data_IF_543280491297
#
_entry.id   IF_543280491297
#
_cell.length_a   1.000
_cell.length_b   1.000
_cell.length_c   1.000
_cell.angle_alpha   90.00
_cell.angle_beta   90.00
_cell.angle_gamma   90.00
#
_symmetry.space_group_name_H-M   'P 1'
#
loop_
_entity.id
_entity.type
_entity.pdbx_description
1 polymer ?
#
# COMPACT_ATOMS: atom_id res chain seq x y z
N UNK A 1 20.49 108.64 -51.66
CA UNK A 1 21.41 108.55 -51.19
C UNK A 1 21.21 106.88 -50.40
N UNK A 2 20.26 105.95 -51.02
CA UNK A 2 20.65 104.35 -50.27
C UNK A 2 20.69 103.69 -51.98
N UNK A 3 21.10 104.34 -53.47
CA UNK A 3 21.59 103.43 -53.99
C UNK A 3 23.31 102.87 -54.04
N UNK A 4 23.63 103.80 -53.45
CA UNK A 4 25.74 103.58 -53.07
C UNK A 4 25.63 103.09 -52.27
N UNK A 5 25.13 102.64 -50.87
CA UNK A 5 25.61 101.63 -50.01
C UNK A 5 25.40 100.47 -50.30
N UNK A 6 24.27 99.98 -51.36
CA UNK A 6 24.04 98.32 -51.40
C UNK A 6 25.45 98.03 -53.09
N UNK A 7 25.66 98.82 -53.30
CA UNK A 7 26.44 98.41 -54.43
C UNK A 7 27.67 98.22 -53.85
N UNK A 8 28.39 98.62 -52.52
CA UNK A 8 29.38 98.68 -51.85
C UNK A 8 29.69 97.66 -51.01
N UNK A 9 28.24 97.19 -50.48
CA UNK A 9 27.78 95.87 -50.06
C UNK A 9 28.24 94.76 -51.12
N UNK A 10 28.07 95.02 -51.98
CA UNK A 10 28.27 93.90 -53.13
C UNK A 10 29.22 93.05 -53.56
N UNK A 11 30.13 94.56 -53.43
CA UNK A 11 31.77 94.53 -53.82
C UNK A 11 31.92 93.82 -52.81
N UNK A 12 32.20 94.53 -51.48
CA UNK A 12 32.32 93.35 -50.00
C UNK A 12 32.47 92.02 -49.86
N UNK A 13 31.65 91.64 -50.36
CA UNK A 13 30.83 90.58 -50.68
C UNK A 13 31.36 89.24 -51.81
N UNK A 14 31.99 90.43 -52.85
CA UNK A 14 32.79 89.73 -53.56
C UNK A 14 33.90 89.62 -53.58
N UNK A 15 34.81 90.54 -52.70
CA UNK A 15 36.19 90.03 -52.71
C UNK A 15 36.36 89.05 -51.64
N UNK A 16 35.61 88.82 -50.77
CA UNK A 16 35.52 87.94 -49.60
C UNK A 16 35.30 86.30 -50.06
N UNK A 17 35.08 86.05 -51.54
CA UNK A 17 35.04 84.67 -52.13
C UNK A 17 36.02 84.39 -53.00
N UNK A 18 37.14 84.92 -52.86
CA UNK A 18 38.41 84.98 -53.63
C UNK A 18 39.45 84.98 -52.82
N UNK A 19 39.48 84.98 -51.85
CA UNK A 19 40.74 84.14 -50.98
C UNK A 19 40.66 82.75 -50.45
N UNK A 20 39.84 82.00 -51.08
CA UNK A 20 39.54 80.30 -50.48
C UNK A 20 40.00 79.55 -51.32
N UNK A 21 41.35 80.11 -51.99
CA UNK A 21 42.18 78.96 -53.24
C UNK A 21 43.50 78.75 -52.57
N UNK A 22 43.67 78.69 -51.37
CA UNK A 22 45.47 78.41 -50.82
C UNK A 22 45.49 76.93 -50.72
N UNK A 23 45.48 76.41 -52.02
CA UNK A 23 46.03 75.10 -51.68
C UNK A 23 47.33 74.60 -51.09
N UNK A 24 47.20 73.97 -49.52
CA UNK A 24 48.14 73.63 -49.14
C UNK A 24 48.57 72.25 -49.39
N UNK A 25 49.85 71.77 -50.33
CA UNK A 25 50.18 70.27 -50.23
C UNK A 25 50.49 69.71 -49.29
N UNK A 26 49.40 69.06 -48.45
CA UNK A 26 49.42 68.28 -47.09
C UNK A 26 49.83 67.19 -47.58
N UNK A 27 52.10 67.62 -47.73
CA UNK A 27 52.73 66.07 -47.94
C UNK A 27 52.26 64.79 -46.93
N UNK A 28 51.49 63.82 -47.04
CA UNK A 28 51.31 62.93 -46.65
C UNK A 28 52.76 62.93 -46.04
N UNK A 29 53.06 61.89 -44.71
CA UNK A 29 54.03 61.63 -43.94
C UNK A 29 54.01 59.95 -44.93
N UNK A 30 55.04 59.65 -46.00
CA UNK A 30 55.34 58.40 -46.43
C UNK A 30 55.94 57.82 -45.56
N UNK A 31 55.37 57.47 -44.32
CA UNK A 31 55.46 56.65 -43.63
C UNK A 31 55.63 55.11 -43.60
N UNK A 32 56.81 54.40 -44.88
CA UNK A 32 56.54 53.16 -45.14
C UNK A 32 56.86 52.10 -43.49
N UNK A 33 56.48 52.73 -42.49
CA UNK A 33 56.71 51.92 -41.30
C UNK A 33 55.30 51.93 -41.11
N UNK A 34 54.41 50.48 -41.51
CA UNK A 34 53.34 49.83 -41.02
C UNK A 34 53.50 48.99 -39.42
N UNK A 35 53.36 49.07 -38.60
CA UNK A 35 52.89 48.61 -37.54
C UNK A 35 52.69 47.10 -37.68
N UNK A 36 53.80 46.30 -37.55
CA UNK A 36 53.62 44.71 -37.43
C UNK A 36 53.61 44.19 -36.18
N UNK A 37 52.60 43.68 -36.24
CA UNK A 37 52.29 42.77 -34.75
C UNK A 37 53.23 41.50 -34.77
N UNK A 38 54.17 41.14 -34.01
CA UNK A 38 55.03 40.11 -34.49
C UNK A 38 54.01 39.10 -33.38
N UNK A 39 53.74 38.02 -34.07
CA UNK A 39 52.63 36.84 -33.80
C UNK A 39 53.17 36.06 -33.84
N UNK A 40 53.29 35.99 -32.08
CA UNK A 40 54.34 35.08 -31.44
C UNK A 40 53.47 33.73 -30.90
N UNK A 41 54.20 32.47 -30.71
CA UNK A 41 53.32 31.44 -30.22
C UNK A 41 52.90 31.43 -29.17
N UNK A 42 51.72 31.63 -28.71
CA UNK A 42 51.52 32.07 -26.78
C UNK A 42 50.46 30.67 -26.61
N UNK A 43 50.73 29.67 -25.87
CA UNK A 43 49.95 28.92 -24.95
C UNK A 43 48.75 29.22 -24.87
N UNK A 44 48.10 29.14 -25.15
CA UNK A 44 46.29 29.61 -24.94
C UNK A 44 45.72 27.97 -24.24
N UNK A 45 45.10 28.07 -22.50
CA UNK A 45 44.51 27.60 -22.32
C UNK A 45 43.28 27.92 -22.93
N UNK A 46 42.42 26.53 -24.16
CA UNK A 46 41.02 26.73 -24.42
C UNK A 46 40.42 26.08 -23.39
N UNK A 47 39.65 26.44 -22.48
CA UNK A 47 38.33 26.05 -21.33
C UNK A 47 37.03 26.12 -22.45
N UNK A 48 36.76 24.72 -22.36
CA UNK A 48 35.36 24.11 -23.19
C UNK A 48 34.71 24.27 -22.32
N UNK A 49 33.38 24.65 -21.74
CA UNK A 49 32.34 23.89 -21.09
C UNK A 49 31.67 23.10 -21.72
N UNK A 50 31.19 22.25 -21.15
CA UNK A 50 30.61 20.76 -21.67
C UNK A 50 29.08 20.98 -20.67
N UNK A 51 28.01 20.94 -20.75
CA UNK A 51 26.73 21.07 -20.26
C UNK A 51 27.06 19.57 -19.58
N UNK A 52 26.66 18.97 -18.08
CA UNK A 52 26.77 17.74 -17.65
C UNK A 52 25.49 17.59 -17.07
N UNK A 53 24.80 16.77 -16.72
CA UNK A 53 23.56 16.77 -16.16
C UNK A 53 23.51 15.35 -15.32
N UNK A 54 23.81 15.60 -13.76
CA UNK A 54 24.13 14.48 -13.22
C UNK A 54 22.74 13.64 -12.92
N UNK A 55 23.05 12.75 -12.86
CA UNK A 55 21.45 11.91 -12.43
C UNK A 55 21.97 10.58 -11.57
N UNK A 56 20.77 10.22 -10.87
CA UNK A 56 21.09 9.19 -9.91
C UNK A 56 21.44 8.47 -10.82
N UNK A 57 21.81 6.96 -10.19
CA UNK A 57 21.96 5.43 -10.58
C UNK A 57 20.61 4.92 -11.14
N UNK A 58 19.80 5.54 -10.23
CA UNK A 58 18.23 4.53 -9.61
C UNK A 58 17.66 5.70 -8.98
N UNK A 59 16.44 6.66 -9.60
CA UNK A 59 15.76 7.19 -9.44
C UNK A 59 14.61 6.36 -9.58
N UNK A 60 13.52 6.28 -7.58
CA UNK A 60 12.47 5.56 -7.69
C UNK A 60 11.66 6.49 -7.23
N UNK A 61 10.58 6.60 -7.71
CA UNK A 61 8.98 7.16 -7.36
C UNK A 61 8.12 6.36 -6.30
N UNK A 62 8.04 6.83 -5.12
CA UNK A 62 7.36 6.46 -4.33
C UNK A 62 6.25 7.02 -4.15
N UNK A 63 5.21 6.12 -4.36
CA UNK A 63 3.67 6.26 -4.32
C UNK A 63 3.00 5.49 -2.93
N UNK A 64 1.78 6.26 -2.40
CA UNK A 64 0.99 5.17 -1.40
C UNK A 64 0.56 4.40 -2.15
N UNK A 65 0.12 3.34 -1.63
CA UNK A 65 -1.13 2.21 -2.16
C UNK A 65 -2.21 2.67 -1.92
N UNK A 66 -2.77 3.63 -0.56
CA UNK A 66 -3.76 3.75 -0.25
C UNK A 66 -4.27 5.79 -0.63
N UNK A 67 -5.21 5.98 -0.94
CA UNK A 67 -5.85 7.11 -1.06
C UNK A 67 -5.69 7.84 0.50
N UNK A 68 -5.71 9.07 0.31
CA UNK A 68 -5.79 10.18 2.20
C UNK A 68 -4.97 10.96 1.67
N UNK A 69 -5.26 11.90 2.59
CA UNK A 69 -4.04 13.37 2.55
C UNK A 69 -2.93 12.84 3.48
N UNK A 70 -1.90 13.44 3.44
CA UNK A 70 -0.84 13.52 3.99
C UNK A 70 -0.52 14.42 5.35
N UNK A 71 -0.77 13.44 6.51
CA UNK A 71 -0.97 14.29 8.00
C UNK A 71 0.31 14.38 8.22
N UNK A 72 1.35 13.43 8.16
CA UNK A 72 2.94 14.01 8.71
C UNK A 72 3.92 13.60 7.19
N UNK A 73 4.87 14.60 7.00
CA UNK A 73 6.05 14.25 6.17
C UNK A 73 7.06 14.46 7.22
N UNK A 74 8.07 13.13 7.39
CA UNK A 74 9.14 12.89 8.15
C UNK A 74 10.42 13.23 7.04
N UNK A 75 10.71 13.62 6.11
CA UNK A 75 11.73 13.87 5.23
C UNK A 75 11.79 15.60 4.60
N UNK A 76 12.65 15.80 4.12
CA UNK A 76 13.21 16.70 3.45
C UNK A 76 13.77 16.60 1.85
N UNK A 77 13.47 17.57 1.08
CA UNK A 77 14.42 17.31 0.01
C UNK A 77 16.40 17.58 -0.10
N UNK A 78 16.92 16.62 -0.53
CA UNK A 78 17.90 16.31 -0.55
C UNK A 78 18.36 15.71 0.84
N UNK A 79 17.58 15.10 1.96
CA UNK A 79 17.97 14.26 3.10
C UNK A 79 18.57 12.93 2.98
N UNK A 80 19.71 12.17 3.25
CA UNK A 80 20.04 11.00 3.22
C UNK A 80 18.69 9.96 4.27
N UNK A 81 18.02 9.19 3.18
CA UNK A 81 17.32 8.18 4.09
C UNK A 81 18.04 6.49 3.58
N UNK A 82 17.21 5.65 4.81
CA UNK A 82 17.48 4.36 4.69
C UNK A 82 16.56 3.72 4.37
N UNK A 83 17.01 2.86 3.65
CA UNK A 83 15.81 1.40 3.13
C UNK A 83 14.56 0.86 4.46
N UNK A 84 13.62 1.10 4.06
CA UNK A 84 12.32 0.97 5.29
C UNK A 84 12.43 2.25 6.13
N UNK A 85 12.75 3.45 5.90
CA UNK A 85 12.55 4.62 6.49
C UNK A 85 10.94 5.11 5.89
N UNK A 86 10.38 5.67 7.11
CA UNK A 86 8.95 6.13 6.56
C UNK A 86 9.44 7.54 6.53
N UNK A 87 8.68 7.68 4.94
CA UNK A 87 9.22 9.01 4.60
C UNK A 87 7.78 9.83 5.18
N UNK A 88 6.57 9.95 4.79
CA UNK A 88 5.21 10.06 4.87
C UNK A 88 4.46 9.30 5.68
N UNK A 89 3.14 9.81 6.20
CA UNK A 89 1.72 9.11 6.65
C UNK A 89 0.92 9.75 6.08
N UNK A 90 -0.12 8.94 5.57
CA UNK A 90 -1.59 8.93 5.26
C UNK A 90 -2.17 9.34 5.92
N UNK A 91 -3.70 9.85 6.02
CA UNK A 91 -4.57 9.51 7.09
C UNK A 91 -4.71 8.45 6.96
N UNK A 92 -4.83 7.59 8.53
CA UNK A 92 -4.93 6.30 8.86
C UNK A 92 -6.57 6.14 9.60
N UNK A 93 -6.83 7.25 9.79
CA UNK A 93 -8.00 7.19 11.09
C UNK A 93 -9.30 6.27 10.25
N UNK A 94 -9.47 6.10 9.15
CA UNK A 94 -10.82 5.56 8.65
C UNK A 94 -9.91 3.69 7.97
N UNK A 95 -8.53 3.87 8.16
CA UNK A 95 -8.33 2.32 8.49
C UNK A 95 -7.81 1.82 9.65
N UNK A 96 -7.60 2.60 10.72
CA UNK A 96 -8.04 2.22 12.31
C UNK A 96 -9.07 1.32 12.33
N UNK A 97 -10.24 2.23 11.96
CA UNK A 97 -11.86 1.82 12.68
C UNK A 97 -11.72 0.72 11.94
N UNK A 98 -11.55 0.39 10.37
CA UNK A 98 -11.63 -0.97 10.04
C UNK A 98 -11.11 -2.03 10.53
N UNK A 99 -9.75 -1.63 10.88
CA UNK A 99 -9.14 -2.94 11.93
C UNK A 99 -9.61 -3.28 12.97
N UNK A 100 -9.74 -1.79 13.85
CA UNK A 100 -10.98 -2.19 14.91
C UNK A 100 -12.44 -2.91 14.41
N UNK A 101 -13.22 -3.00 13.28
CA UNK A 101 -13.56 -3.55 13.39
C UNK A 101 -13.98 -5.13 12.69
N UNK A 102 -12.82 -5.66 12.11
CA UNK A 102 -12.47 -6.16 12.09
C UNK A 102 -11.73 -7.14 12.97
N UNK A 103 -11.26 -6.79 14.31
CA UNK A 103 -10.91 -7.40 15.20
C UNK A 103 -12.22 -7.86 16.12
N UNK A 104 -13.41 -6.95 16.10
CA UNK A 104 -14.57 -7.25 16.15
C UNK A 104 -15.49 -8.92 15.86
N UNK A 105 -15.01 -8.69 14.36
CA UNK A 105 -15.48 -9.37 13.54
C UNK A 105 -15.38 -11.41 14.28
N UNK A 106 -13.64 -11.17 14.42
CA UNK A 106 -12.97 -12.20 14.73
C UNK A 106 -13.38 -12.55 16.24
N UNK A 107 -13.26 -11.90 16.90
CA UNK A 107 -13.94 -12.01 18.72
C UNK A 107 -15.29 -12.79 18.06
N UNK A 108 -16.54 -12.12 17.43
CA UNK A 108 -17.54 -12.83 17.28
C UNK A 108 -17.53 -14.15 16.59
N UNK A 109 -16.90 -14.03 15.49
CA UNK A 109 -16.88 -15.67 14.95
C UNK A 109 -15.83 -16.52 16.25
N UNK A 110 -14.93 -15.91 17.16
CA UNK A 110 -14.48 -16.74 18.28
C UNK A 110 -15.57 -17.41 18.96
N UNK A 111 -16.45 -16.19 19.63
CA UNK A 111 -17.65 -16.77 20.46
C UNK A 111 -18.46 -17.89 19.77
N UNK A 112 -18.39 -17.85 18.13
CA UNK A 112 -19.35 -18.93 17.72
C UNK A 112 -18.51 -20.06 17.88
N UNK A 113 -17.89 -20.35 17.99
CA UNK A 113 -16.73 -21.41 18.22
C UNK A 113 -17.17 -22.48 19.17
N UNK A 114 -17.13 -21.35 20.48
CA UNK A 114 -17.67 -21.23 21.49
C UNK A 114 -18.67 -22.05 22.18
N UNK A 115 -19.71 -21.83 21.13
CA UNK A 115 -21.17 -21.66 21.08
C UNK A 115 -21.29 -23.14 20.45
N UNK A 116 -20.93 -23.66 19.38
CA UNK A 116 -20.64 -24.53 18.86
C UNK A 116 -20.21 -26.07 19.70
N UNK A 117 -19.11 -25.83 20.23
CA UNK A 117 -18.39 -26.39 21.43
C UNK A 117 -19.14 -27.01 22.62
N UNK A 118 -19.86 -25.70 22.56
CA UNK A 118 -21.05 -26.50 23.91
C UNK A 118 -21.98 -27.41 23.40
N UNK A 119 -22.42 -27.11 22.18
CA UNK A 119 -23.15 -27.87 21.55
C UNK A 119 -22.87 -29.66 21.37
N UNK A 120 -21.61 -29.84 21.01
CA UNK A 120 -20.54 -30.75 20.83
C UNK A 120 -20.86 -31.57 22.63
N UNK A 121 -20.86 -30.87 23.05
CA UNK A 121 -20.73 -31.53 25.09
C UNK A 121 -22.45 -31.81 25.50
N UNK A 122 -23.42 -31.23 24.88
CA UNK A 122 -24.62 -31.47 24.45
C UNK A 122 -25.11 -32.63 24.31
N UNK A 123 -24.40 -32.87 23.06
CA UNK A 123 -24.85 -33.77 21.81
C UNK A 123 -24.08 -35.25 22.94
N UNK A 124 -23.02 -35.23 23.16
CA UNK A 124 -22.23 -36.17 24.12
C UNK A 124 -23.07 -36.94 25.15
N UNK A 125 -23.46 -35.51 25.90
CA UNK A 125 -24.41 -36.18 26.83
C UNK A 125 -25.77 -36.78 26.42
N UNK A 126 -26.18 -36.36 25.46
CA UNK A 126 -27.24 -37.29 24.63
C UNK A 126 -27.28 -38.57 24.26
N UNK A 127 -25.84 -38.32 23.48
CA UNK A 127 -25.25 -39.97 23.09
C UNK A 127 -24.65 -41.16 24.74
N UNK A 128 -24.13 -40.30 25.31
CA UNK A 128 -23.89 -41.01 27.26
C UNK A 128 -25.92 -41.41 27.61
N UNK A 129 -26.64 -40.67 27.68
CA UNK A 129 -27.62 -41.26 28.17
C UNK A 129 -28.31 -42.62 27.19
N UNK A 130 -28.27 -42.06 25.84
CA UNK A 130 -28.56 -43.25 24.65
C UNK A 130 -28.07 -44.39 25.49
N UNK A 131 -26.91 -44.40 25.30
CA UNK A 131 -25.58 -45.82 25.36
C UNK A 131 -26.32 -46.33 26.63
N UNK A 132 -26.52 -45.81 28.10
CA UNK A 132 -26.89 -46.42 29.05
C UNK A 132 -28.46 -46.93 28.96
N UNK A 133 -29.20 -45.91 28.40
CA UNK A 133 -30.51 -47.07 27.75
C UNK A 133 -30.63 -48.12 27.27
N UNK A 134 -29.65 -48.19 26.22
CA UNK A 134 -29.16 -49.46 25.32
C UNK A 134 -28.98 -50.56 26.35
N UNK A 135 -27.77 -50.05 27.23
CA UNK A 135 -26.89 -50.89 27.86
C UNK A 135 -28.03 -51.85 28.23
N UNK A 136 -29.10 -50.71 29.27
CA UNK A 136 -30.59 -51.30 30.53
C UNK A 136 -31.28 -52.25 29.46
N UNK A 137 -31.71 -51.93 28.14
CA UNK A 137 -32.17 -52.64 27.32
C UNK A 137 -31.78 -53.61 26.73
N UNK A 138 -30.66 -53.99 26.72
CA UNK A 138 -29.78 -55.22 26.28
C UNK A 138 -29.60 -56.18 27.39
N UNK A 139 -29.50 -56.16 28.25
CA UNK A 139 -29.62 -56.78 29.86
C UNK A 139 -30.77 -57.33 29.85
N UNK A 140 -31.74 -56.54 29.83
CA UNK A 140 -33.21 -57.35 29.71
C UNK A 140 -33.43 -57.75 28.66
N UNK A 141 -33.02 -58.01 27.62
CA UNK A 141 -33.11 -58.35 26.13
C UNK A 141 -32.90 -60.21 26.89
N UNK A 142 -30.93 -59.72 27.63
CA UNK A 142 -30.18 -61.22 27.25
C UNK A 142 -30.86 -61.86 28.65
N UNK A 143 -31.51 -61.53 29.48
CA UNK A 143 -32.34 -61.62 30.71
C UNK A 143 -33.29 -62.44 30.42
N UNK A 144 -34.12 -62.04 29.32
CA UNK A 144 -35.71 -62.73 28.65
C UNK A 144 -35.12 -63.73 27.49
N UNK A 145 -33.78 -63.80 27.06
CA UNK A 145 -33.56 -64.94 26.33
C UNK A 145 -33.05 -65.81 27.29
N UNK A 146 -32.79 -65.20 28.15
CA UNK A 146 -32.20 -66.85 28.99
C UNK A 146 -33.38 -67.79 29.64
N UNK A 147 -34.62 -66.88 29.88
CA UNK A 147 -35.81 -67.13 30.70
C UNK A 147 -36.58 -67.77 29.70
N UNK A 148 -36.73 -67.63 28.21
CA UNK A 148 -37.79 -68.35 27.28
C UNK A 148 -36.48 -69.82 27.06
N UNK A 149 -35.37 -69.33 26.77
CA UNK A 149 -34.89 -70.98 27.06
C UNK A 149 -35.05 -71.96 27.87
N UNK A 150 -35.41 -71.23 29.02
CA UNK A 150 -35.69 -72.44 30.34
C UNK A 150 -37.29 -72.30 30.54
N UNK A 151 -37.78 -72.18 29.39
CA UNK A 151 -39.46 -72.01 29.05
C UNK A 151 -39.94 -71.55 30.54
N UNK A 152 -39.84 -70.40 30.85
CA UNK A 152 -40.50 -69.36 31.99
C UNK A 152 -41.28 -68.56 31.42
N UNK A 153 -41.31 -67.83 30.24
CA UNK A 153 -41.78 -67.08 29.39
C UNK A 153 -42.12 -67.08 27.95
N UNK A 154 -43.02 -66.63 27.58
CA UNK A 154 -43.20 -66.96 25.88
C UNK A 154 -42.60 -66.47 25.08
N UNK A 155 -42.94 -66.30 23.77
CA UNK A 155 -42.22 -65.77 22.75
C UNK A 155 -42.84 -64.46 22.76
N UNK A 156 -43.80 -63.63 23.06
CA UNK A 156 -44.03 -62.66 22.64
C UNK A 156 -43.44 -61.76 23.78
N UNK A 157 -43.16 -62.11 24.84
CA UNK A 157 -42.24 -61.70 25.71
C UNK A 157 -40.70 -61.25 25.39
N UNK A 158 -40.19 -62.36 24.95
CA UNK A 158 -38.77 -62.31 24.37
C UNK A 158 -38.97 -61.19 23.21
N UNK A 159 -39.73 -61.28 22.19
CA UNK A 159 -39.74 -60.13 20.91
C UNK A 159 -40.08 -58.70 21.32
N UNK A 160 -41.05 -58.62 22.54
CA UNK A 160 -41.28 -57.56 23.04
C UNK A 160 -39.99 -56.45 23.71
N UNK A 161 -39.05 -57.88 24.56
CA UNK A 161 -37.33 -57.66 24.68
C UNK A 161 -36.61 -56.85 23.78
N UNK A 162 -36.16 -57.57 22.87
CA UNK A 162 -35.70 -57.62 21.63
C UNK A 162 -36.22 -56.11 20.75
N UNK A 163 -37.50 -55.93 20.27
CA UNK A 163 -37.75 -55.08 20.13
C UNK A 163 -37.23 -54.10 20.84
N UNK A 164 -37.75 -53.74 22.51
CA UNK A 164 -37.12 -52.39 22.96
C UNK A 164 -35.86 -52.64 23.27
N UNK A 165 -34.55 -53.29 23.05
CA UNK A 165 -33.54 -53.12 22.46
C UNK A 165 -33.14 -52.62 21.13
N UNK A 166 -33.60 -53.13 20.21
CA UNK A 166 -33.48 -52.47 18.62
C UNK A 166 -33.83 -50.61 18.74
N UNK A 167 -34.49 -50.65 19.73
CA UNK A 167 -35.56 -49.33 19.38
C UNK A 167 -34.24 -48.43 20.57
N UNK A 168 -33.76 -49.26 21.10
CA UNK A 168 -32.52 -47.60 21.96
C UNK A 168 -31.41 -48.15 21.60
N UNK A 169 -31.57 -48.91 20.87
CA UNK A 169 -29.92 -49.52 19.84
C UNK A 169 -30.33 -48.33 18.33
N UNK A 170 -31.22 -47.98 17.96
CA UNK A 170 -31.71 -46.42 17.12
C UNK A 170 -31.25 -45.49 17.43
N UNK A 171 -32.00 -45.55 18.62
CA UNK A 171 -31.63 -44.29 19.68
C UNK A 171 -30.37 -43.80 19.70
N UNK A 172 -29.26 -44.62 19.92
CA UNK A 172 -27.60 -44.64 20.30
C UNK A 172 -27.43 -43.92 18.94
N UNK A 173 -27.52 -44.63 17.11
CA UNK A 173 -27.38 -44.28 16.54
C UNK A 173 -28.23 -42.43 16.24
N UNK A 174 -28.74 -42.79 16.13
CA UNK A 174 -29.40 -40.96 16.14
C UNK A 174 -28.82 -40.05 16.94
N UNK A 175 -28.37 -40.28 18.44
CA UNK A 175 -27.56 -39.89 19.09
C UNK A 175 -26.00 -39.71 18.49
N UNK A 176 -25.35 -40.47 18.13
CA UNK A 176 -24.12 -40.14 16.95
C UNK A 176 -24.45 -39.68 16.00
N UNK A 177 -25.26 -39.68 15.08
CA UNK A 177 -25.97 -38.83 14.33
C UNK A 177 -25.80 -36.94 14.15
N UNK A 178 -26.29 -37.03 16.00
CA UNK A 178 -26.48 -35.77 16.64
C UNK A 178 -24.69 -35.09 16.62
N UNK A 179 -24.13 -35.76 17.27
CA UNK A 179 -22.12 -35.88 17.46
C UNK A 179 -21.86 -35.46 16.68
N UNK A 180 -21.83 -36.15 15.50
CA UNK A 180 -21.68 -36.14 14.19
C UNK A 180 -21.96 -34.63 13.46
N UNK A 181 -22.94 -33.93 13.36
CA UNK A 181 -23.55 -33.24 13.15
C UNK A 181 -23.05 -31.60 13.88
N UNK A 182 -23.13 -31.97 15.14
CA UNK A 182 -22.27 -30.80 16.33
C UNK A 182 -20.68 -30.80 15.83
N UNK A 183 -19.65 -31.95 15.46
CA UNK A 183 -18.74 -31.76 15.17
C UNK A 183 -18.63 -30.97 13.44
N UNK A 184 -19.42 -31.03 12.94
CA UNK A 184 -19.73 -30.42 11.78
C UNK A 184 -19.32 -28.58 11.78
N UNK A 185 -20.47 -28.38 12.89
CA UNK A 185 -20.52 -26.88 12.99
C UNK A 185 -19.79 -26.27 13.78
N UNK A 186 -19.06 -27.32 14.83
CA UNK A 186 -17.56 -26.82 15.19
C UNK A 186 -16.34 -26.57 14.24
N UNK A 187 -16.44 -27.42 12.83
CA UNK A 187 -15.36 -27.11 11.78
C UNK A 187 -16.34 -26.00 10.48
N UNK A 188 -17.39 -25.44 10.81
CA UNK A 188 -17.48 -24.61 9.98
C UNK A 188 -17.76 -23.37 11.11
N UNK A 189 -17.82 -23.10 11.98
CA UNK A 189 -17.01 -22.13 13.10
C UNK A 189 -15.63 -22.14 12.62
N UNK A 190 -14.84 -22.79 12.76
CA UNK A 190 -13.22 -22.39 12.48
C UNK A 190 -13.45 -21.60 11.57
N UNK A 191 -13.78 -22.15 10.12
CA UNK A 191 -13.70 -21.70 9.07
C UNK A 191 -14.45 -20.36 8.90
N UNK A 192 -15.11 -19.84 9.51
CA UNK A 192 -15.57 -18.39 9.87
C UNK A 192 -14.45 -17.60 10.54
N UNK A 193 -13.99 -18.22 11.32
CA UNK A 193 -13.06 -17.37 12.31
C UNK A 193 -11.42 -16.79 11.44
N UNK A 194 -11.27 -18.04 10.34
CA UNK A 194 -10.07 -17.75 9.52
C UNK A 194 -9.90 -16.98 7.99
N UNK A 195 -11.85 -16.77 8.40
CA UNK A 195 -12.45 -15.68 7.33
C UNK A 195 -12.03 -14.34 7.67
N UNK A 196 -12.89 -14.21 9.14
CA UNK A 196 -12.29 -12.92 9.65
C UNK A 196 -11.25 -12.39 9.99
N UNK A 197 -10.25 -13.20 10.44
CA UNK A 197 -8.63 -13.27 10.66
C UNK A 197 -8.13 -13.47 9.09
N UNK A 198 -8.92 -13.40 7.94
CA UNK A 198 -8.22 -12.75 6.74
C UNK A 198 -8.14 -11.87 6.63
N UNK A 199 -10.09 -11.20 6.89
CA UNK A 199 -10.56 -9.57 6.78
C UNK A 199 -9.97 -8.69 7.76
N UNK A 200 -9.23 -9.25 8.65
CA UNK A 200 -8.27 -8.43 10.05
C UNK A 200 -7.01 -8.16 9.18
N UNK A 201 -6.36 -9.41 8.82
CA UNK A 201 -4.64 -9.39 7.46
C UNK A 201 -4.84 -8.16 6.86
N UNK A 202 -5.83 -8.33 5.71
CA UNK A 202 -6.23 -7.63 4.78
C UNK A 202 -6.26 -6.19 5.33
N UNK A 203 -6.84 -5.58 6.67
CA UNK A 203 -6.91 -4.42 7.06
C UNK A 203 -5.94 -4.07 8.08
N UNK A 204 -5.15 -5.32 8.47
CA UNK A 204 -3.41 -4.71 8.91
C UNK A 204 -2.81 -3.85 7.69
N UNK A 205 -2.73 -4.66 6.60
CA UNK A 205 -2.20 -4.57 5.56
C UNK A 205 -2.04 -3.16 4.91
N UNK A 206 -3.63 -3.28 4.97
CA UNK A 206 -4.10 -1.50 4.22
C UNK A 206 -4.26 -0.43 5.43
N UNK A 207 -3.86 -0.41 6.58
CA UNK A 207 -3.45 0.17 7.75
C UNK A 207 -1.87 0.33 7.68
N UNK A 208 -0.83 -0.48 7.14
CA UNK A 208 0.41 -0.63 7.29
C UNK A 208 0.87 -0.14 5.45
N UNK A 209 0.14 0.45 4.59
CA UNK A 209 0.15 0.92 3.74
C UNK A 209 -0.19 2.59 3.60
N UNK A 210 -0.52 3.01 4.72
CA UNK A 210 -0.45 4.46 4.63
C UNK A 210 0.51 4.93 6.02
N UNK A 211 1.89 4.01 6.40
CA UNK A 211 3.27 4.40 6.69
C UNK A 211 3.79 4.13 4.74
N UNK A 212 3.93 5.18 4.52
CA UNK A 212 4.89 5.51 3.37
C UNK A 212 6.47 5.19 3.55
N UNK A 213 7.06 3.50 3.04
CA UNK A 213 8.51 3.84 3.16
C UNK A 213 9.08 3.55 2.28
N UNK A 214 11.06 4.03 2.27
CA UNK A 214 11.45 3.48 1.78
C UNK A 214 12.02 2.38 1.15
N UNK A 215 11.98 2.23 -0.23
CA UNK A 215 12.24 1.14 -0.73
C UNK A 215 13.96 0.44 -1.01
N UNK A 216 14.44 1.94 -0.64
CA UNK A 216 16.00 1.42 -1.34
C UNK A 216 16.94 2.86 0.29
N UNK A 217 18.50 2.81 -0.24
CA UNK A 217 18.55 3.80 0.74
C UNK A 217 19.40 4.90 -0.33
N UNK A 218 19.12 6.40 0.38
CA UNK A 218 19.54 7.05 -1.28
C UNK A 218 19.06 8.41 -0.64
N UNK A 219 18.84 9.27 -1.49
CA UNK A 219 18.77 10.53 -1.30
C UNK A 219 17.19 11.16 -2.06
N UNK A 220 16.68 11.98 -0.78
CA UNK A 220 15.42 12.72 -1.17
C UNK A 220 15.49 13.51 -2.64
N UNK A 221 14.77 13.07 -3.85
CA UNK A 221 14.65 14.57 -4.48
C UNK A 221 13.70 15.39 -4.22
N UNK A 222 12.78 15.70 -5.46
CA UNK A 222 11.93 16.49 -5.32
C UNK A 222 10.55 16.14 -4.98
N UNK A 223 9.86 17.07 -4.10
CA UNK A 223 8.52 16.35 -3.11
C UNK A 223 7.81 17.21 -3.81
N UNK A 224 6.88 16.94 -4.70
CA UNK A 224 5.90 17.42 -5.22
C UNK A 224 4.87 18.19 -4.72
N UNK A 225 4.75 18.10 -3.28
CA UNK A 225 3.71 18.03 -2.77
C UNK A 225 4.09 19.14 -1.05
N UNK A 226 4.20 20.10 -1.32
CA UNK A 226 4.60 21.05 0.14
C UNK A 226 3.38 21.55 0.79
#
# INVERSE_FOLDING_TARGET
MKKKSILLSAIAAMVLLLTSCGGGKQSLPTSDEYPVITIGAANAQLKTTFPATIKGVQDVEVRPKVSGFITKLYVHEGEYVRAGQVLFVVDNSTYQAAVRQAEAQVVSAQSGVAGAQARVVQANASLNSANAQAATSRLTYSNSKNLYNNKVIGEDELESAKNAYETAQAAVSQAQSGVASANAAVTQAHAAVRQAQAMLATAKDNLGFCYVKSPASGYVGSLPYK
#
